data_IF_538603583735
#
_entry.id   IF_538603583735
#
_cell.length_a   1.000
_cell.length_b   1.000
_cell.length_c   1.000
_cell.angle_alpha   90.00
_cell.angle_beta   90.00
_cell.angle_gamma   90.00
#
_symmetry.space_group_name_H-M   'P 1'
#
loop_
_entity.id
_entity.type
_entity.pdbx_description
1 polymer ?
#
# COMPACT_ATOMS: atom_id res chain seq x y z
N UNK A 1 11.88 1.12 -37.79
CA UNK A 1 10.32 0.28 -37.98
C UNK A 1 9.51 0.90 -36.88
N UNK A 2 9.71 1.13 -35.95
CA UNK A 2 9.08 1.73 -34.49
C UNK A 2 8.63 2.61 -34.40
N UNK A 3 9.29 4.03 -35.10
CA UNK A 3 9.03 5.20 -35.35
C UNK A 3 7.46 5.01 -36.35
N UNK A 4 7.47 4.34 -37.37
CA UNK A 4 6.40 4.36 -38.06
C UNK A 4 4.88 3.76 -37.62
N UNK A 5 5.06 3.09 -36.76
CA UNK A 5 3.99 2.01 -36.20
C UNK A 5 3.60 3.02 -35.03
N UNK A 6 4.46 3.62 -33.70
CA UNK A 6 4.28 4.52 -33.11
C UNK A 6 3.24 5.79 -33.60
N UNK A 7 3.75 6.38 -34.86
CA UNK A 7 2.79 7.48 -35.53
C UNK A 7 1.46 7.20 -36.05
N UNK A 8 1.46 5.58 -36.44
CA UNK A 8 0.38 5.26 -37.01
C UNK A 8 -0.77 4.88 -35.91
N UNK A 9 -0.27 4.48 -34.71
CA UNK A 9 -0.69 4.66 -33.55
C UNK A 9 -1.45 5.29 -32.97
N UNK A 10 -0.48 6.29 -32.66
CA UNK A 10 -0.94 7.99 -32.29
C UNK A 10 -1.93 8.07 -32.70
N UNK A 11 -1.95 7.89 -34.08
CA UNK A 11 -3.33 8.65 -35.11
C UNK A 11 -4.37 8.14 -35.16
N UNK A 12 -4.45 6.90 -34.75
CA UNK A 12 -5.31 5.94 -34.23
C UNK A 12 -6.14 6.28 -33.58
N UNK A 13 -5.33 6.71 -31.89
CA UNK A 13 -5.79 6.92 -30.68
C UNK A 13 -6.46 8.17 -30.65
N UNK A 14 -6.12 9.26 -31.40
CA UNK A 14 -6.83 10.28 -31.60
C UNK A 14 -7.94 10.52 -32.25
N UNK A 15 -8.25 9.36 -33.69
CA UNK A 15 -9.28 9.39 -34.49
C UNK A 15 -10.98 8.51 -33.19
N UNK A 16 -9.72 7.71 -32.59
CA UNK A 16 -10.91 6.96 -31.34
C UNK A 16 -11.31 7.66 -29.81
N UNK A 17 -11.13 8.98 -29.87
CA UNK A 17 -11.22 9.96 -29.12
C UNK A 17 -11.90 9.24 -27.54
N UNK A 18 -13.32 8.93 -28.14
CA UNK A 18 -14.22 8.30 -27.07
C UNK A 18 -13.80 7.44 -26.15
N UNK A 19 -13.29 6.68 -27.08
CA UNK A 19 -13.35 4.66 -26.38
C UNK A 19 -11.82 4.75 -25.64
N UNK A 20 -10.73 5.91 -26.33
CA UNK A 20 -9.56 5.59 -25.66
C UNK A 20 -9.50 6.49 -24.49
N UNK A 21 -10.56 7.02 -24.44
CA UNK A 21 -10.56 8.52 -23.31
C UNK A 21 -11.17 7.12 -22.63
N UNK A 22 -11.97 6.44 -22.12
CA UNK A 22 -12.26 5.63 -21.27
C UNK A 22 -11.62 4.66 -21.01
N UNK A 23 -10.79 3.80 -22.11
CA UNK A 23 -9.81 2.73 -21.56
C UNK A 23 -9.05 3.72 -20.75
N UNK A 24 -7.64 4.58 -21.63
CA UNK A 24 -6.86 5.59 -20.27
C UNK A 24 -7.02 5.75 -19.07
N UNK A 25 -8.49 6.26 -18.94
CA UNK A 25 -9.22 6.58 -17.69
C UNK A 25 -9.07 5.19 -16.43
N UNK A 26 -9.73 4.04 -17.22
CA UNK A 26 -9.93 3.12 -16.24
C UNK A 26 -8.64 2.44 -15.90
N UNK A 27 -7.63 2.32 -16.43
CA UNK A 27 -6.17 1.59 -16.53
C UNK A 27 -5.28 2.57 -15.74
N UNK A 28 -5.87 4.16 -15.70
CA UNK A 28 -5.37 5.08 -14.93
C UNK A 28 -5.69 4.81 -13.50
N UNK A 29 -6.63 4.76 -13.56
CA UNK A 29 -7.62 4.16 -12.09
C UNK A 29 -7.35 3.46 -11.14
N UNK A 30 -7.06 2.22 -12.09
CA UNK A 30 -6.68 1.23 -11.58
C UNK A 30 -5.16 1.55 -11.02
N UNK A 31 -4.24 1.68 -11.99
CA UNK A 31 -2.97 1.65 -11.84
C UNK A 31 -2.48 2.87 -10.66
N UNK A 32 -3.98 4.01 -10.55
CA UNK A 32 -3.21 4.76 -9.24
C UNK A 32 -3.78 4.38 -7.77
N UNK A 33 -5.05 3.36 -8.15
CA UNK A 33 -5.13 2.53 -6.56
C UNK A 33 -4.32 1.89 -6.64
N UNK A 34 -3.57 0.83 -7.52
CA UNK A 34 -2.84 0.27 -7.04
C UNK A 34 -1.89 0.74 -6.29
N UNK A 35 -1.05 1.78 -6.78
CA UNK A 35 0.25 2.78 -6.78
C UNK A 35 0.20 2.90 -5.03
N UNK A 36 -1.17 3.50 -4.84
CA UNK A 36 -1.52 4.00 -3.21
C UNK A 36 -1.62 2.69 -2.42
N UNK A 37 -2.37 1.72 -2.48
CA UNK A 37 -2.17 0.31 -1.84
C UNK A 37 -0.54 -0.06 -1.97
N UNK A 38 0.15 0.00 -2.85
CA UNK A 38 1.42 -0.40 -2.50
C UNK A 38 2.42 0.70 -1.85
N UNK A 39 2.14 1.54 -2.09
CA UNK A 39 2.56 2.90 -1.02
C UNK A 39 2.37 2.74 0.53
N UNK A 40 1.19 1.82 1.14
CA UNK A 40 0.95 1.97 2.25
C UNK A 40 1.31 0.60 2.38
N UNK A 41 1.60 -0.16 2.13
CA UNK A 41 2.35 -1.59 2.21
C UNK A 41 3.24 -1.46 2.32
N UNK A 42 4.64 -0.77 1.89
CA UNK A 42 5.76 -0.42 1.47
C UNK A 42 5.87 0.44 2.94
N UNK A 43 5.02 1.42 3.20
CA UNK A 43 5.42 2.33 4.47
C UNK A 43 5.14 1.18 5.87
N UNK A 44 3.66 0.21 5.76
CA UNK A 44 3.26 -0.47 7.25
C UNK A 44 4.91 -1.18 6.94
N UNK A 45 5.45 -2.10 6.24
CA UNK A 45 6.11 -3.12 6.26
C UNK A 45 7.54 -2.63 6.29
N UNK A 46 7.68 -1.44 6.13
CA UNK A 46 9.40 -0.06 6.10
C UNK A 46 9.20 0.18 7.88
N UNK A 47 7.76 0.18 8.55
CA UNK A 47 7.48 0.44 10.07
C UNK A 47 8.48 -0.59 10.87
N UNK A 48 8.17 -2.21 10.05
CA UNK A 48 8.47 -3.19 10.84
C UNK A 48 9.66 -3.60 10.96
N UNK A 49 10.59 -2.72 10.10
CA UNK A 49 11.97 -2.74 9.40
C UNK A 49 12.89 -1.84 9.42
N UNK A 50 12.66 -0.56 10.12
CA UNK A 50 13.58 0.69 10.02
C UNK A 50 14.50 0.31 10.94
N UNK A 51 14.69 -1.10 12.27
CA UNK A 51 15.58 -1.21 12.86
C UNK A 51 15.78 -2.33 13.00
N UNK A 52 17.00 -3.14 13.06
CA UNK A 52 17.41 -4.49 13.09
C UNK A 52 17.27 -4.77 14.50
N UNK A 53 17.06 -3.55 15.53
CA UNK A 53 16.93 -3.99 17.01
C UNK A 53 15.44 -4.20 17.40
N UNK A 54 14.68 -4.25 16.46
CA UNK A 54 13.22 -4.43 16.48
C UNK A 54 12.68 -5.66 16.99
N UNK A 55 13.78 -6.73 16.70
CA UNK A 55 13.38 -7.97 17.22
C UNK A 55 13.35 -8.36 18.57
N UNK A 56 14.09 -7.19 19.21
CA UNK A 56 14.76 -6.98 20.29
C UNK A 56 13.43 -6.00 21.60
N UNK A 57 12.58 -5.86 21.02
CA UNK A 57 11.46 -4.80 21.26
C UNK A 57 10.23 -5.82 22.12
N UNK A 58 10.53 -6.06 23.46
CA UNK A 58 9.03 -6.77 23.80
C UNK A 58 8.33 -5.68 24.50
N UNK A 59 6.96 -6.12 24.50
CA UNK A 59 5.74 -5.53 25.00
C UNK A 59 5.82 -5.66 26.52
N UNK A 60 6.29 -4.54 27.57
CA UNK A 60 5.95 -4.66 29.01
C UNK A 60 4.71 -4.63 29.10
N UNK A 61 3.69 -5.78 30.02
CA UNK A 61 2.74 -6.13 30.03
C UNK A 61 2.98 -6.24 31.82
N UNK A 62 2.01 -5.55 32.54
CA UNK A 62 1.81 -5.79 33.69
C UNK A 62 0.62 -6.87 34.07
N UNK A 63 0.84 -7.77 35.01
CA UNK A 63 0.10 -9.21 35.04
C UNK A 63 -0.28 -8.45 36.60
N UNK A 64 -1.20 -8.50 36.98
CA UNK A 64 -2.06 -8.13 38.54
C UNK A 64 -2.74 -9.29 39.02
N UNK A 65 -2.44 -10.14 39.97
CA UNK A 65 -2.74 -11.31 40.34
C UNK A 65 -3.65 -11.18 41.69
N UNK A 66 -5.25 -11.12 41.40
CA UNK A 66 -6.33 -10.73 41.87
C UNK A 66 -7.16 -12.20 42.49
N UNK A 67 -6.76 -12.78 43.22
CA UNK A 67 -7.23 -14.00 44.19
C UNK A 67 -6.64 -14.77 43.46
N UNK A 68 -7.61 -15.67 42.86
CA UNK A 68 -7.57 -16.98 42.05
C UNK A 68 -7.44 -16.30 40.18
N UNK A 69 -7.79 -15.24 39.97
CA UNK A 69 -7.94 -14.97 38.71
C UNK A 69 -6.60 -14.13 38.43
N UNK A 70 -5.89 -14.67 37.32
CA UNK A 70 -4.70 -13.36 35.95
C UNK A 70 -5.04 -12.84 35.92
N UNK A 71 -5.33 -11.17 36.22
CA UNK A 71 -5.62 -10.31 35.55
C UNK A 71 -4.90 -9.61 34.45
N UNK A 72 -4.61 -9.93 33.22
CA UNK A 72 -3.70 -9.32 32.27
C UNK A 72 -4.10 -7.54 31.69
N UNK A 73 -3.41 -6.27 32.34
CA UNK A 73 -3.60 -5.55 31.35
C UNK A 73 -3.11 -4.82 30.61
N UNK A 74 -3.25 -4.34 29.48
CA UNK A 74 -2.19 -4.11 28.92
C UNK A 74 -1.97 -2.56 28.82
N UNK A 75 -0.77 -1.76 29.66
CA UNK A 75 -0.70 -0.73 30.58
C UNK A 75 -0.11 0.07 29.20
N UNK A 76 -0.46 0.47 28.25
CA UNK A 76 0.09 1.63 27.29
C UNK A 76 -1.57 2.75 27.20
N UNK A 77 -1.24 4.30 27.28
CA UNK A 77 -2.27 4.89 27.03
C UNK A 77 -1.13 5.74 26.06
N UNK A 78 -1.41 5.44 25.04
CA UNK A 78 -1.32 5.83 23.24
C UNK A 78 -1.62 5.13 22.41
#
# INVERSE_FOLDING_TARGET
MFRLNLKIALRNLWKSRNTSFINVLSLSLGLTGFIIILLYINKETSYDKWSPDLKQVYKVGVRFKNGNADETWQTLPY
#
